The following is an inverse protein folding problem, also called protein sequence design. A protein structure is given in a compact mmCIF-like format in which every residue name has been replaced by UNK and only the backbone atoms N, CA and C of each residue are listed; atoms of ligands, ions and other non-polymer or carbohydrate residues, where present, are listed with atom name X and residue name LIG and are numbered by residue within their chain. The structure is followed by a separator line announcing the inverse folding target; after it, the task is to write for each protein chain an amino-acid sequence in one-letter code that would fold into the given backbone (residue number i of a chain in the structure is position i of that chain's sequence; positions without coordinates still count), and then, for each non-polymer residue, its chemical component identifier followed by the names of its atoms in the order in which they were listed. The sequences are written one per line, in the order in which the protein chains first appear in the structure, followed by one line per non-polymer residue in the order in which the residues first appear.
data_IF_196554458666
#
_entry.id   IF_196554458666
#
_cell.length_a   1.000
_cell.length_b   1.000
_cell.length_c   1.000
_cell.angle_alpha   90.00
_cell.angle_beta   90.00
_cell.angle_gamma   90.00
#
_symmetry.space_group_name_H-M   'P 1'
#
loop_
_entity.id
_entity.type
_entity.pdbx_description
1 polymer ?
#
# COMPACT_ATOMS: atom_id res chain seq x y z
N UNK A 1 -10.20 7.47 16.87
CA UNK A 1 -10.31 8.57 16.43
C UNK A 1 -11.45 9.15 15.58
N UNK A 2 -11.70 10.25 15.52
CA UNK A 2 -12.43 10.95 14.71
C UNK A 2 -12.18 13.00 15.00
N UNK A 3 -12.86 13.46 13.69
CA UNK A 3 -13.05 15.00 13.93
C UNK A 3 -14.34 15.26 13.05
N UNK A 4 -14.61 16.21 12.91
CA UNK A 4 -15.64 17.08 11.83
C UNK A 4 -15.89 16.42 10.62
N UNK A 5 -14.89 15.53 9.84
CA UNK A 5 -14.68 15.31 8.84
C UNK A 5 -14.34 13.41 8.11
N UNK A 6 -13.87 13.40 9.60
CA UNK A 6 -13.47 11.71 9.27
C UNK A 6 -13.36 10.95 10.40
N UNK A 7 -13.84 9.67 10.27
CA UNK A 7 -13.35 8.74 11.48
C UNK A 7 -12.77 7.60 11.40
N UNK A 8 -11.58 7.30 12.13
CA UNK A 8 -11.00 6.19 12.08
C UNK A 8 -10.86 4.94 13.23
N UNK A 9 -10.48 3.90 12.42
CA UNK A 9 -10.60 2.73 13.56
C UNK A 9 -9.44 2.07 12.97
N UNK A 10 -8.92 2.14 14.30
CA UNK A 10 -7.42 1.31 14.59
C UNK A 10 -7.18 0.30 15.28
N UNK A 11 -6.79 -0.66 15.00
CA UNK A 11 -6.73 -2.39 16.08
C UNK A 11 -5.11 -2.66 16.01
N UNK A 12 -4.67 -1.88 17.26
CA UNK A 12 -3.70 -1.88 17.83
C UNK A 12 -2.71 -3.44 18.33
N UNK A 13 -3.44 -4.73 18.10
CA UNK A 13 -3.85 -5.90 18.56
C UNK A 13 -3.09 -7.03 16.94
N UNK A 14 -3.79 -5.96 15.64
CA UNK A 14 -3.64 -6.76 14.74
C UNK A 14 -2.01 -5.21 13.51
N UNK A 15 -1.27 -5.35 13.58
CA UNK A 15 -0.26 -4.85 12.93
C UNK A 15 -0.79 -3.31 13.19
N UNK A 16 -1.59 -2.36 14.35
CA UNK A 16 -2.29 -1.15 14.25
C UNK A 16 -2.65 -1.04 12.98
N UNK A 17 -3.24 -1.66 12.52
CA UNK A 17 -4.19 -1.96 11.04
C UNK A 17 -4.86 -0.60 11.28
N UNK A 18 -5.38 0.26 10.39
CA UNK A 18 -6.32 0.83 9.85
C UNK A 18 -7.43 0.51 9.33
N UNK A 19 -8.43 -0.49 10.33
CA UNK A 19 -9.48 -1.07 9.56
C UNK A 19 -10.45 -0.30 9.09
N UNK A 20 -10.79 1.20 9.63
CA UNK A 20 -11.67 2.01 8.40
C UNK A 20 -11.31 3.51 8.41
N UNK A 21 -11.28 3.83 7.63
CA UNK A 21 -11.85 5.49 7.40
C UNK A 21 -12.54 5.87 6.94
N UNK A 22 -13.39 6.09 7.80
CA UNK A 22 -14.83 6.31 7.40
C UNK A 22 -14.81 7.94 6.91
N UNK A 23 -15.51 8.18 5.77
CA UNK A 23 -15.72 9.91 5.74
C UNK A 23 -17.05 10.39 6.14
N UNK A 24 -17.53 11.05 6.89
CA UNK A 24 -18.72 11.28 7.91
C UNK A 24 -19.60 12.21 6.45
N UNK A 25 -19.16 13.29 6.08
CA UNK A 25 -19.77 13.68 4.76
C UNK A 25 -19.02 13.62 3.18
N UNK A 26 -19.19 12.65 2.44
CA UNK A 26 -21.15 11.77 2.11
C UNK A 26 -21.49 10.97 2.68
N UNK A 27 -20.82 10.37 4.04
CA UNK A 27 -21.13 9.25 4.36
C UNK A 27 -20.64 7.94 3.86
N UNK A 28 -19.35 7.91 3.78
CA UNK A 28 -18.58 7.05 3.02
C UNK A 28 -17.35 5.90 3.54
N UNK A 29 -17.20 4.44 3.48
CA UNK A 29 -16.12 3.70 3.88
C UNK A 29 -14.93 3.77 2.31
N UNK A 30 -13.53 4.18 3.00
CA UNK A 30 -12.88 4.70 2.38
C UNK A 30 -12.53 2.92 1.49
N UNK A 31 -12.23 1.96 2.56
CA UNK A 31 -11.52 1.02 2.75
C UNK A 31 -12.37 -0.32 1.96
N UNK A 32 -12.16 -1.39 1.51
CA UNK A 32 -12.88 -2.54 1.19
C UNK A 32 -12.75 -3.40 2.67
N UNK A 33 -13.74 -3.61 2.77
CA UNK A 33 -14.61 -3.81 3.69
C UNK A 33 -14.50 -6.25 3.36
N UNK A 34 -14.33 -6.72 4.59
CA UNK A 34 -14.82 -8.28 4.26
C UNK A 34 -16.48 -8.50 4.61
N UNK A 35 -17.28 -9.25 4.34
CA UNK A 35 -18.36 -9.31 4.53
C UNK A 35 -18.18 -9.87 6.13
N UNK A 36 -18.33 -9.26 6.94
CA UNK A 36 -18.83 -9.87 8.65
C UNK A 36 -18.34 -8.80 9.66
N UNK A 37 -18.65 -8.79 10.81
CA UNK A 37 -18.96 -7.87 11.89
C UNK A 37 -17.49 -8.13 12.85
N UNK A 38 -16.72 -8.96 12.34
CA UNK A 38 -15.09 -9.24 13.38
C UNK A 38 -14.18 -10.11 12.26
N UNK A 39 -13.08 -9.44 12.05
CA UNK A 39 -11.92 -9.88 12.34
C UNK A 39 -11.52 -11.52 12.67
N UNK A 40 -10.89 -12.39 12.11
CA UNK A 40 -10.87 -13.85 12.42
C UNK A 40 -9.80 -13.59 13.10
N UNK A 41 -9.18 -14.39 14.14
CA UNK A 41 -8.42 -14.84 14.80
C UNK A 41 -6.98 -14.58 13.92
N UNK A 42 -6.11 -13.99 14.54
CA UNK A 42 -4.53 -13.83 14.16
C UNK A 42 -3.92 -14.89 14.48
N UNK A 43 -3.23 -16.05 13.72
CA UNK A 43 -2.07 -16.31 13.87
C UNK A 43 -0.80 -15.99 13.64
N UNK A 44 0.11 -15.88 14.04
CA UNK A 44 1.54 -15.23 14.32
C UNK A 44 1.92 -16.08 12.98
N UNK A 45 2.60 -15.23 12.17
CA UNK A 45 3.44 -16.00 10.75
C UNK A 45 2.45 -16.92 9.70
N UNK A 46 1.21 -16.85 10.30
CA UNK A 46 0.50 -17.37 9.22
C UNK A 46 0.13 -16.72 7.43
N UNK A 47 -0.21 -17.27 6.52
CA UNK A 47 0.17 -16.62 5.56
C UNK A 47 -1.43 -15.53 5.20
N UNK A 48 -1.37 -14.58 4.43
CA UNK A 48 -2.54 -13.41 4.34
C UNK A 48 -3.51 -13.96 3.62
N UNK A 49 -4.68 -14.00 4.19
CA UNK A 49 -5.83 -14.36 4.32
C UNK A 49 -6.90 -13.58 3.20
N UNK A 50 -7.92 -14.23 2.65
CA UNK A 50 -8.87 -13.22 2.05
C UNK A 50 -9.27 -12.09 3.47
N UNK A 51 -9.63 -12.95 4.29
CA UNK A 51 -10.55 -12.08 5.51
C UNK A 51 -9.82 -10.84 6.30
N UNK A 52 -8.59 -10.93 6.07
CA UNK A 52 -7.36 -10.39 6.32
C UNK A 52 -6.98 -9.31 5.34
N UNK A 53 -7.53 -9.16 3.88
CA UNK A 53 -7.46 -8.50 2.65
C UNK A 53 -8.20 -7.27 3.05
N UNK A 54 -8.85 -6.48 3.94
CA UNK A 54 -9.05 -5.51 4.29
C UNK A 54 -8.61 -4.09 5.07
N UNK A 55 -8.82 -2.94 4.90
CA UNK A 55 -8.11 -2.10 5.46
C UNK A 55 -7.08 -1.68 5.32
N UNK A 56 -6.27 -0.93 5.83
CA UNK A 56 -4.83 -0.85 5.54
C UNK A 56 -3.98 -1.33 6.61
N UNK A 57 -2.96 -2.19 6.09
CA UNK A 57 -1.97 -3.05 6.60
C UNK A 57 -0.13 -1.88 6.50
N UNK A 58 0.59 -2.06 7.10
CA UNK A 58 1.81 -1.75 6.69
C UNK A 58 2.51 -2.84 6.21
N UNK A 59 3.41 -3.52 5.55
CA UNK A 59 4.13 -4.66 4.61
C UNK A 59 5.98 -4.14 4.97
N UNK A 60 6.47 -4.80 5.91
CA UNK A 60 7.39 -4.85 6.13
C UNK A 60 7.81 -5.92 7.43
N UNK A 61 9.13 -6.49 6.86
CA UNK A 61 10.33 -5.85 6.01
C UNK A 61 10.01 -6.52 4.46
N UNK A 62 8.80 -7.05 3.81
CA UNK A 62 8.53 -7.85 3.01
C UNK A 62 7.57 -7.72 2.28
N UNK A 63 6.79 -7.63 1.07
CA UNK A 63 5.18 -8.03 0.75
C UNK A 63 5.20 -9.66 0.52
N UNK A 64 6.46 -10.42 -0.24
CA UNK A 64 6.02 -11.67 -0.99
C UNK A 64 6.99 -12.35 0.53
N UNK A 65 6.29 -13.42 1.02
CA UNK A 65 7.30 -14.80 1.66
C UNK A 65 8.67 -14.76 1.36
N UNK A 66 9.49 -14.95 1.38
CA UNK A 66 11.20 -15.71 0.77
C UNK A 66 12.21 -15.92 2.03
N UNK A 67 13.13 -16.91 2.39
CA UNK A 67 14.37 -16.96 2.62
C UNK A 67 15.04 -15.72 2.57
N UNK A 68 15.23 -15.07 3.73
CA UNK A 68 15.87 -13.49 3.38
C UNK A 68 17.40 -13.76 2.99
N UNK A 69 17.63 -12.67 1.87
CA UNK A 69 18.80 -13.58 1.19
C UNK A 69 20.33 -12.86 1.39
N UNK A 70 19.95 -11.95 2.21
CA UNK A 70 20.97 -11.50 2.79
C UNK A 70 22.12 -11.91 3.85
N UNK A 71 23.07 -11.77 4.28
CA UNK A 71 23.60 -11.59 5.36
C UNK A 71 23.48 -10.65 6.33
N UNK A 72 23.67 -10.52 7.80
CA UNK A 72 23.82 -11.98 8.48
C UNK A 72 22.70 -13.24 8.53
N UNK A 73 21.14 -12.77 8.14
CA UNK A 73 20.27 -13.53 8.20
C UNK A 73 19.90 -14.21 7.18
N UNK A 74 21.08 -14.54 6.36
CA UNK A 74 20.51 -15.47 5.10
C UNK A 74 19.91 -16.63 5.43
N UNK A 75 18.56 -17.11 4.73
CA UNK A 75 18.00 -18.11 5.39
C UNK A 75 16.43 -18.19 6.09
N UNK A 76 16.86 -17.05 6.93
CA UNK A 76 15.83 -16.45 7.61
C UNK A 76 14.19 -16.40 7.32
N UNK A 77 13.19 -16.66 7.66
CA UNK A 77 12.22 -16.67 7.27
C UNK A 77 11.49 -15.08 7.15
N UNK A 78 11.76 -14.71 5.40
CA UNK A 78 10.34 -13.46 5.94
C UNK A 78 9.27 -14.10 5.53
N UNK A 79 8.05 -13.75 6.49
CA UNK A 79 6.51 -14.21 6.57
C UNK A 79 6.21 -13.08 5.16
N UNK A 80 4.94 -14.03 4.70
CA UNK A 80 4.17 -12.88 3.54
C UNK A 80 3.51 -12.02 4.36
N UNK A 81 3.44 -11.03 3.77
CA UNK A 81 3.18 -9.53 4.41
C UNK A 81 4.09 -8.78 5.23
N UNK A 82 5.30 -9.54 5.73
CA UNK A 82 6.03 -8.90 6.68
C UNK A 82 5.22 -9.28 7.83
N UNK A 83 6.10 -9.07 9.18
CA UNK A 83 6.20 -9.67 10.50
C UNK A 83 4.84 -8.82 10.71
N UNK A 84 5.16 -7.20 10.63
CA UNK A 84 4.21 -6.15 11.40
C UNK A 84 2.94 -6.38 11.03
N UNK A 85 2.36 -6.33 9.76
CA UNK A 85 0.83 -6.82 10.03
C UNK A 85 -0.03 -7.74 10.62
N UNK A 86 0.61 -8.29 11.43
CA UNK A 86 -0.29 -9.47 12.31
C UNK A 86 0.12 -9.12 13.61
N UNK A 87 1.61 -8.72 13.80
CA UNK A 87 1.76 -8.65 15.23
C UNK A 87 1.40 -7.24 15.91
N UNK A 88 0.79 -7.33 17.56
CA UNK A 88 0.33 -6.59 18.60
C UNK A 88 1.32 -5.12 18.59
N UNK A 89 1.26 -4.28 17.86
CA UNK A 89 1.70 -2.81 18.34
C UNK A 89 1.70 -2.32 19.78
N UNK A 90 2.40 -1.59 20.16
CA UNK A 90 2.25 -0.92 22.02
C UNK A 90 1.95 0.39 21.54
N UNK A 91 1.04 0.96 22.23
CA UNK A 91 0.98 1.87 22.12
C UNK A 91 1.69 3.23 23.06
N UNK A 92 2.35 3.84 22.35
CA UNK A 92 3.21 4.93 23.30
C UNK A 92 2.40 6.29 23.22
N UNK A 93 3.35 7.08 24.01
CA UNK A 93 2.68 8.65 23.87
C UNK A 93 2.57 9.20 23.14
N UNK A 94 1.47 10.32 22.67
CA UNK A 94 1.40 11.14 21.58
C UNK A 94 0.44 12.17 22.16
N UNK A 95 0.69 13.36 21.42
CA UNK A 95 0.03 14.35 21.50
C UNK A 95 -1.03 14.42 21.46
N UNK A 96 -2.06 15.70 21.86
CA UNK A 96 -3.81 15.33 21.87
C UNK A 96 -4.38 15.47 20.59
N UNK A 97 -5.00 14.32 20.37
CA UNK A 97 -6.01 14.14 19.16
C UNK A 97 -4.92 13.33 17.66
N UNK A 98 -4.27 12.16 18.46
CA UNK A 98 -3.29 11.85 17.40
C UNK A 98 -2.72 9.83 18.45
N UNK A 99 -2.86 9.18 17.87
CA UNK A 99 -2.59 7.94 18.04
C UNK A 99 -1.14 7.42 17.90
N UNK A 100 -0.26 6.84 18.41
CA UNK A 100 1.17 6.43 18.55
C UNK A 100 0.96 4.77 18.70
N UNK A 101 1.73 4.18 17.48
CA UNK A 101 1.82 2.94 18.08
C UNK A 101 3.37 2.53 17.91
N UNK A 102 4.02 1.55 18.56
CA UNK A 102 5.66 0.88 17.80
C UNK A 102 5.52 -0.54 18.18
N UNK A 103 5.98 -1.26 17.57
CA UNK A 103 6.44 -2.88 17.38
C UNK A 103 8.00 -2.94 17.20
N UNK A 104 8.77 -3.49 17.63
CA UNK A 104 10.28 -3.88 17.37
C UNK A 104 10.05 -5.49 16.31
N UNK A 105 10.71 -5.60 15.92
CA UNK A 105 11.49 -6.99 14.95
C UNK A 105 10.72 -8.34 15.53
N UNK A 106 10.58 -9.30 15.34
CA UNK A 106 10.90 -11.00 15.72
C UNK A 106 12.10 -11.48 15.54
N UNK A 107 12.18 -11.46 13.91
CA UNK A 107 13.37 -11.96 13.59
C UNK A 107 14.52 -11.19 12.91
N UNK A 108 13.90 -9.65 13.15
CA UNK A 108 15.47 -8.74 12.75
C UNK A 108 15.19 -7.89 13.76
N UNK A 109 16.65 -7.04 13.68
CA UNK A 109 16.35 -5.89 14.69
C UNK A 109 16.73 -5.07 13.89
N UNK A 110 15.26 -4.64 14.30
CA UNK A 110 14.80 -3.43 13.95
C UNK A 110 13.12 -2.65 14.97
N UNK A 111 13.19 -1.22 15.11
CA UNK A 111 12.17 -0.87 15.86
C UNK A 111 11.32 0.15 14.89
N UNK A 112 9.90 -0.31 14.62
CA UNK A 112 9.04 0.43 13.91
C UNK A 112 7.73 1.32 14.60
N UNK A 113 7.86 2.32 14.03
CA UNK A 113 7.03 3.41 14.98
C UNK A 113 5.82 4.03 13.77
N UNK A 114 4.57 4.27 14.60
CA UNK A 114 3.73 4.78 13.39
C UNK A 114 2.79 5.93 14.02
N UNK A 115 2.26 6.83 13.79
CA UNK A 115 1.41 8.04 14.32
C UNK A 115 0.49 8.66 13.96
N UNK A 116 -0.83 8.31 14.09
CA UNK A 116 -1.66 8.62 12.97
C UNK A 116 -2.19 9.69 13.86
N UNK A 117 -2.94 11.18 12.68
CA UNK A 117 -3.45 12.40 13.19
C UNK A 117 -4.63 12.46 12.00
N UNK A 118 -5.40 13.20 12.67
CA UNK A 118 -7.09 13.48 11.66
C UNK A 118 -6.90 15.42 11.69
N UNK A 119 -6.52 15.92 10.47
CA UNK A 119 -6.61 16.86 10.21
C UNK A 119 -7.79 17.91 8.97
N UNK A 120 -8.81 18.16 9.54
CA UNK A 120 -9.94 18.29 8.34
C UNK A 120 -10.16 17.04 7.90
N UNK A 121 -10.54 17.14 6.78
CA UNK A 121 -10.50 15.45 5.55
C UNK A 121 -9.04 15.17 5.30
N UNK A 122 -8.25 15.31 6.10
CA UNK A 122 -6.99 14.42 5.88
C UNK A 122 -6.73 13.26 7.00
N UNK A 123 -6.04 12.36 6.95
CA UNK A 123 -5.29 11.69 7.78
C UNK A 123 -3.92 11.77 7.39
N UNK A 124 -2.77 11.56 8.24
CA UNK A 124 -1.91 11.63 8.41
C UNK A 124 -1.17 10.47 9.18
N UNK A 125 -0.62 10.11 8.45
CA UNK A 125 0.36 8.79 9.15
C UNK A 125 1.99 8.92 9.11
N UNK A 126 2.53 9.19 10.16
CA UNK A 126 4.06 9.20 10.67
C UNK A 126 4.53 8.26 10.79
N UNK A 127 5.57 7.90 10.03
CA UNK A 127 6.48 6.61 9.81
C UNK A 127 8.09 7.05 10.30
N UNK A 128 8.24 5.84 11.69
CA UNK A 128 9.72 6.53 12.09
C UNK A 128 10.06 4.84 12.07
N UNK A 129 11.44 4.54 11.31
CA UNK A 129 12.16 2.85 11.38
C UNK A 129 13.32 3.08 11.81
N UNK A 130 13.91 2.36 12.91
CA UNK A 130 15.23 2.33 13.39
C UNK A 130 15.86 0.66 13.19
N UNK A 131 16.92 0.95 12.51
CA UNK A 131 17.51 -0.54 12.50
C UNK A 131 18.47 -0.36 13.81
N UNK A 132 18.33 -1.86 14.75
CA UNK A 132 18.93 -1.59 16.29
C UNK A 132 20.23 -2.73 15.85
N UNK A 133 20.49 -2.79 14.76
CA UNK A 133 21.51 -3.89 14.39
C UNK A 133 22.92 -3.15 14.12
N UNK A 134 23.89 -3.34 13.93
CA UNK A 134 25.08 -2.73 14.07
C UNK A 134 25.07 -3.38 12.27
N UNK A 135 24.70 -4.10 11.53
CA UNK A 135 24.40 -4.15 9.97
C UNK A 135 23.95 -3.57 8.97
N UNK A 136 24.07 -3.16 7.84
CA UNK A 136 23.10 -2.69 6.78
C UNK A 136 21.73 -3.86 6.54
N UNK A 137 20.33 -3.52 6.88
CA UNK A 137 19.10 -4.12 7.00
C UNK A 137 18.49 -3.87 5.49
N UNK A 138 18.95 -4.31 4.06
CA UNK A 138 18.18 -4.36 3.12
C UNK A 138 16.31 -4.89 3.31
N UNK A 139 15.78 -4.21 3.36
CA UNK A 139 14.18 -4.39 3.86
C UNK A 139 13.19 -3.61 2.48
N UNK A 140 11.82 -3.47 2.83
CA UNK A 140 10.89 -3.09 2.15
C UNK A 140 10.09 -2.42 3.33
N UNK A 141 9.81 -1.11 3.00
CA UNK A 141 8.43 -1.24 3.91
C UNK A 141 7.58 -0.66 2.16
N UNK A 142 6.14 -1.09 2.68
CA UNK A 142 5.14 -0.06 1.40
C UNK A 142 3.97 -0.31 2.40
N UNK A 143 3.00 0.89 1.90
CA UNK A 143 1.77 0.89 2.47
C UNK A 143 0.83 -0.48 1.94
N UNK A 144 -0.39 -0.67 2.22
CA UNK A 144 -1.10 -1.45 2.10
C UNK A 144 -2.68 -0.62 1.97
N UNK A 145 -3.06 0.18 1.46
CA UNK A 145 -4.36 0.74 2.20
C UNK A 145 -5.34 -0.39 0.78
N UNK A 146 -6.01 -1.01 1.09
CA UNK A 146 -7.01 -2.05 0.14
C UNK A 146 -8.14 -0.42 0.37
N UNK A 147 -8.43 0.03 -1.14
CA UNK A 147 -9.37 0.94 -0.99
C UNK A 147 -10.72 0.26 -1.78
N UNK A 148 -11.93 0.39 -1.44
CA UNK A 148 -13.23 -0.31 -2.26
C UNK A 148 -13.02 0.37 -3.65
N UNK A 149 -13.61 -0.34 -4.33
CA UNK A 149 -13.48 -0.29 -6.00
C UNK A 149 -15.01 0.11 -6.62
N UNK A 150 -15.48 0.92 -7.52
CA UNK A 150 -16.78 0.55 -7.96
C UNK A 150 -16.16 0.75 -9.59
N UNK A 151 -16.99 -0.01 -10.28
CA UNK A 151 -16.80 0.64 -11.86
C UNK A 151 -17.03 2.39 -12.42
N UNK A 152 -15.78 2.65 -12.97
CA UNK A 152 -15.86 4.10 -13.02
C UNK A 152 -14.58 4.15 -13.05
N UNK A 153 -13.97 4.21 -11.54
CA UNK A 153 -13.11 4.33 -10.33
C UNK A 153 -11.79 4.26 -11.60
N UNK A 154 -10.57 5.13 -11.61
CA UNK A 154 -9.49 5.17 -12.15
C UNK A 154 -8.04 6.09 -11.19
N UNK A 155 -6.76 4.94 -11.57
CA UNK A 155 -6.23 6.00 -11.10
C UNK A 155 -5.15 7.05 -11.79
N UNK A 156 -5.01 8.26 -11.58
CA UNK A 156 -4.23 9.31 -11.70
C UNK A 156 -3.78 9.69 -11.27
N UNK A 157 -2.26 10.66 -11.95
CA UNK A 157 -1.09 11.05 -11.54
C UNK A 157 -0.57 12.34 -12.06
N UNK A 158 -0.06 13.12 -11.50
CA UNK A 158 -0.09 14.97 -11.24
C UNK A 158 1.23 14.57 -12.99
N UNK A 159 1.07 15.43 -13.56
CA UNK A 159 1.70 15.71 -15.14
C UNK A 159 3.62 15.40 -14.85
N UNK A 160 3.37 16.52 -13.69
CA UNK A 160 5.21 16.00 -13.18
C UNK A 160 5.66 14.12 -13.03
N UNK A 161 4.65 13.42 -13.18
CA UNK A 161 5.24 11.88 -12.59
C UNK A 161 5.27 11.75 -14.76
N UNK A 162 4.40 12.12 -15.60
CA UNK A 162 4.34 11.72 -16.62
C UNK A 162 5.91 10.81 -17.31
N UNK A 163 6.96 11.00 -17.11
CA UNK A 163 8.10 10.54 -17.62
C UNK A 163 8.49 9.48 -16.61
N UNK A 164 8.07 9.33 -15.40
CA UNK A 164 8.69 8.20 -14.48
C UNK A 164 7.65 7.59 -14.69
N UNK A 165 6.54 7.85 -14.68
CA UNK A 165 5.21 6.84 -14.61
C UNK A 165 4.83 6.15 -16.10
N UNK A 166 5.74 6.20 -17.30
CA UNK A 166 5.69 6.16 -18.64
C UNK A 166 5.49 4.76 -18.66
N UNK A 167 6.01 3.68 -17.91
CA UNK A 167 6.38 2.11 -18.13
C UNK A 167 6.06 1.74 -16.89
N UNK A 168 4.88 0.25 -16.37
CA UNK A 168 5.22 -0.13 -15.22
C UNK A 168 5.78 -1.73 -15.78
N UNK A 169 6.69 -2.25 -14.25
CA UNK A 169 7.26 -3.58 -14.48
C UNK A 169 6.40 -4.34 -13.68
N UNK A 170 5.89 -5.73 -14.62
CA UNK A 170 4.65 -6.71 -13.61
C UNK A 170 5.70 -7.17 -11.97
N UNK A 171 4.83 -7.15 -11.34
CA UNK A 171 5.04 -8.17 -10.21
C UNK A 171 4.83 -9.15 -9.55
N UNK A 172 3.22 -9.17 -10.29
CA UNK A 172 3.40 -10.78 -10.00
C UNK A 172 2.48 -11.04 -11.55
N UNK A 173 3.31 -12.60 -11.61
CA UNK A 173 2.76 -13.09 -13.04
C UNK A 173 1.59 -13.23 -13.24
N UNK A 174 0.84 -13.44 -14.46
CA UNK A 174 -0.54 -13.51 -14.82
C UNK A 174 -0.78 -13.74 -16.21
N UNK A 175 -1.90 -14.29 -16.55
CA UNK A 175 -2.37 -14.77 -17.94
C UNK A 175 -1.98 -13.51 -18.75
N UNK A 176 -2.81 -12.18 -18.20
CA UNK A 176 -3.06 -10.84 -18.80
C UNK A 176 -1.93 -9.91 -19.08
N UNK A 177 -0.84 -10.24 -18.15
CA UNK A 177 -0.23 -9.09 -18.03
C UNK A 177 1.36 -9.97 -18.50
N UNK A 178 1.34 -11.26 -18.27
CA UNK A 178 2.90 -11.76 -18.61
C UNK A 178 3.48 -12.26 -17.24
N UNK A 179 4.76 -12.43 -17.62
CA UNK A 179 5.64 -12.86 -16.28
C UNK A 179 5.87 -11.88 -15.98
N UNK A 180 6.29 -12.29 -14.27
CA UNK A 180 7.00 -11.11 -13.36
C UNK A 180 8.30 -10.18 -14.28
N UNK A 181 9.25 -8.83 -14.05
CA UNK A 181 9.62 -8.50 -14.73
C UNK A 181 9.32 -8.08 -15.89
N UNK A 182 7.89 -8.23 -16.58
CA UNK A 182 7.74 -7.71 -17.91
C UNK A 182 7.38 -6.41 -18.34
N UNK A 183 8.01 -5.27 -18.82
CA UNK A 183 8.14 -4.27 -18.80
C UNK A 183 6.65 -3.38 -20.15
N UNK A 184 5.77 -3.06 -19.10
CA UNK A 184 4.65 -2.62 -19.90
C UNK A 184 4.27 -1.17 -20.38
N UNK A 185 3.70 -0.27 -21.44
CA UNK A 185 3.40 0.84 -20.91
C UNK A 185 2.39 1.27 -20.47
N UNK A 186 2.41 2.76 -20.23
CA UNK A 186 1.25 2.94 -19.02
C UNK A 186 0.89 4.01 -19.44
N UNK A 187 -0.31 4.78 -19.69
CA UNK A 187 -1.44 3.68 -18.96
C UNK A 187 -1.59 2.52 -20.27
N UNK A 188 -1.59 2.48 -21.22
CA UNK A 188 -1.99 1.69 -22.24
C UNK A 188 -1.25 0.71 -22.08
N UNK A 189 -1.53 -0.54 -21.75
CA UNK A 189 -0.27 -1.76 -21.79
C UNK A 189 -1.13 -2.87 -23.37
N UNK A 190 -0.06 -3.33 -23.95
CA UNK A 190 -0.02 -3.89 -24.71
C UNK A 190 0.50 -5.53 -24.82
N UNK A 191 0.51 -6.02 -23.94
CA UNK A 191 1.45 -7.73 -23.55
C UNK A 191 1.25 -8.41 -24.26
N UNK A 192 1.03 -8.76 -24.86
CA UNK A 192 1.05 -9.90 -26.16
C UNK A 192 0.33 -8.98 -27.66
N UNK A 193 1.47 -9.53 -28.68
CA UNK A 193 0.92 -9.43 -30.07
C UNK A 193 -0.41 -9.77 -30.33
N UNK A 194 -1.21 -8.80 -30.76
CA UNK A 194 -2.88 -9.51 -31.90
C UNK A 194 -3.64 -9.34 -30.79
N UNK A 195 -3.02 -8.86 -28.97
CA UNK A 195 -4.41 -9.03 -28.14
C UNK A 195 -4.41 -7.24 -28.29
N UNK A 196 -5.32 -6.27 -28.10
CA UNK A 196 -6.07 -5.18 -28.39
C UNK A 196 -5.25 -4.43 -26.75
N UNK A 197 -4.88 -3.67 -26.62
CA UNK A 197 -4.33 -3.10 -25.65
C UNK A 197 -5.40 -2.49 -24.26
N UNK A 198 -5.36 -2.86 -23.69
CA UNK A 198 -6.31 -1.82 -22.12
C UNK A 198 -5.64 -1.21 -21.72
N UNK A 199 -6.46 -0.31 -20.92
CA UNK A 199 -5.86 0.54 -19.91
C UNK A 199 -5.99 0.27 -18.27
N UNK A 200 -4.38 0.34 -18.22
CA UNK A 200 -4.08 -0.08 -16.37
C UNK A 200 -4.47 0.48 -15.61
N UNK A 201 -4.84 2.29 -15.77
CA UNK A 201 -5.40 3.26 -15.06
C UNK A 201 -6.94 3.06 -14.48
N UNK A 202 -7.69 2.16 -15.27
CA UNK A 202 -9.10 1.87 -15.05
C UNK A 202 -9.23 0.80 -14.34
N UNK A 203 -10.28 0.88 -13.30
CA UNK A 203 -11.06 0.05 -12.65
C UNK A 203 -12.08 -0.94 -12.78
N UNK A 204 -12.31 -1.83 -13.56
CA UNK A 204 -13.39 -2.98 -13.48
C UNK A 204 -13.54 -3.62 -12.16
N UNK A 205 -14.76 -4.09 -12.00
CA UNK A 205 -14.77 -4.95 -10.53
C UNK A 205 -15.79 -6.43 -11.62
N UNK A 206 -15.80 -7.53 -10.64
CA UNK A 206 -16.24 -8.73 -10.88
C UNK A 206 -15.68 -9.42 -12.35
N UNK A 207 -14.29 -8.67 -13.02
CA UNK A 207 -13.78 -9.77 -14.10
C UNK A 207 -12.94 -10.83 -13.54
N UNK A 208 -12.99 -11.36 -12.47
CA UNK A 208 -11.89 -12.86 -12.07
C UNK A 208 -10.45 -12.38 -12.11
N UNK A 209 -9.77 -10.65 -12.34
CA UNK A 209 -9.06 -10.67 -12.14
C UNK A 209 -8.27 -10.47 -11.58
N UNK A 210 -6.69 -10.26 -11.03
CA UNK A 210 -5.96 -9.87 -10.37
C UNK A 210 -5.04 -9.29 -11.24
N UNK A 211 -3.94 -7.70 -10.58
CA UNK A 211 -3.09 -7.32 -11.11
C UNK A 211 -2.49 -6.41 -10.31
N UNK A 212 -0.75 -7.15 -10.44
CA UNK A 212 0.20 -6.30 -9.38
C UNK A 212 1.42 -5.78 -10.54
N UNK A 213 1.89 -4.26 -10.86
CA UNK A 213 2.41 -4.23 -10.72
C UNK A 213 3.32 -2.72 -9.88
N UNK A 214 4.42 -2.84 -10.25
CA UNK A 214 5.10 -1.10 -9.77
C UNK A 214 5.49 -0.66 -11.06
N UNK A 215 5.67 0.83 -10.50
CA UNK A 215 6.34 1.96 -11.75
C UNK A 215 7.60 1.82 -12.05
N UNK A 216 8.07 1.58 -13.00
CA UNK A 216 9.66 1.76 -13.35
C UNK A 216 10.42 1.93 -12.46
N UNK A 217 10.44 3.44 -12.30
CA UNK A 217 10.68 4.47 -11.81
C UNK A 217 10.52 5.32 -10.47
N UNK A 218 11.29 5.44 -10.18
CA UNK A 218 10.67 6.55 -8.59
C UNK A 218 10.24 7.83 -9.52
N UNK A 219 9.15 7.98 -8.70
CA UNK A 219 8.22 9.01 -8.89
C UNK A 219 8.80 10.46 -8.79
N UNK A 220 8.79 11.59 -9.37
CA UNK A 220 9.20 12.87 -9.51
C UNK A 220 8.62 13.32 -8.39
N UNK A 221 6.94 13.49 -7.76
CA UNK A 221 6.56 13.89 -7.02
C UNK A 221 5.32 12.88 -6.47
N UNK A 222 5.81 12.94 -4.79
CA UNK A 222 4.83 11.70 -4.26
C UNK A 222 3.73 11.99 -4.20
N UNK A 223 2.66 12.00 -5.54
CA UNK A 223 1.35 11.89 -5.42
C UNK A 223 0.33 11.11 -6.11
N UNK A 224 -0.50 10.64 -5.95
CA UNK A 224 -1.70 9.66 -6.91
C UNK A 224 -2.94 10.04 -6.24
N UNK A 225 -3.65 9.61 -7.29
CA UNK A 225 -5.47 9.93 -6.94
C UNK A 225 -6.16 8.71 -7.24
N UNK A 226 -7.01 8.17 -6.72
CA UNK A 226 -7.91 6.98 -6.78
C UNK A 226 -9.40 7.98 -7.13
N UNK A 227 -9.65 8.76 -8.29
CA UNK A 227 -10.57 9.31 -8.98
C UNK A 227 -12.00 8.08 -9.61
N UNK A 228 -13.03 8.67 -8.74
CA UNK A 228 -14.18 8.17 -9.77
C UNK A 228 -14.75 9.74 -10.20
N UNK A 229 -14.92 9.79 -11.21
CA UNK A 229 -15.37 11.09 -12.41
C UNK A 229 -16.70 11.37 -11.53
N UNK A 230 -17.23 12.47 -11.71
CA UNK A 230 -18.67 12.42 -11.42
C UNK A 230 -20.01 11.72 -12.51
N UNK A 231 -20.55 11.28 -12.03
CA UNK A 231 -21.93 10.63 -12.70
C UNK A 231 -22.74 12.08 -12.92
N UNK A 232 -23.74 11.58 -13.80
CA UNK A 232 -25.14 12.75 -13.80
C UNK A 232 -25.51 13.13 -12.91
N UNK A 233 -25.59 12.37 -11.90
CA UNK A 233 -26.32 12.52 -10.09
C UNK A 233 -25.14 13.22 -9.40
N UNK A 234 -24.13 13.65 -10.24
CA UNK A 234 -23.03 14.50 -9.36
C UNK A 234 -22.32 13.91 -7.71
N UNK A 235 -21.92 12.18 -7.90
CA UNK A 235 -21.70 11.70 -6.78
C UNK A 235 -20.18 11.45 -6.89
N UNK A 236 -19.98 12.05 -7.73
CA UNK A 236 -17.86 12.12 -7.60
C UNK A 236 -17.49 11.90 -6.43
N UNK A 237 -16.16 11.40 -6.18
CA UNK A 237 -15.36 11.12 -5.44
C UNK A 237 -13.90 10.89 -5.68
N UNK A 238 -12.90 11.68 -4.95
CA UNK A 238 -11.54 10.80 -5.38
C UNK A 238 -11.07 11.15 -3.69
N UNK A 239 -9.93 10.22 -3.96
CA UNK A 239 -8.84 9.76 -2.60
C UNK A 239 -7.68 10.29 -3.32
N UNK A 240 -6.97 11.72 -2.45
CA UNK A 240 -5.73 11.70 -3.12
C UNK A 240 -4.25 10.76 -1.82
N UNK A 241 -3.75 10.49 -2.43
CA UNK A 241 -2.53 9.76 -1.13
C UNK A 241 -1.12 10.76 -2.17
N UNK A 242 -0.42 11.48 -0.45
CA UNK A 242 0.67 12.17 -0.12
C UNK A 242 1.56 11.80 -0.09
N UNK A 243 3.07 11.70 -0.25
CA UNK A 243 4.13 11.10 0.53
C UNK A 243 5.58 11.73 0.38
N UNK A 244 6.37 11.53 1.10
CA UNK A 244 7.95 12.42 0.09
C UNK A 244 8.77 11.49 -1.12
N UNK A 245 8.84 11.49 -1.80
CA UNK A 245 9.46 10.48 -3.20
C UNK A 245 10.47 10.70 -3.01
N UNK A 246 11.21 11.50 -2.48
CA UNK A 246 12.64 11.60 -2.06
C UNK A 246 13.01 9.95 -1.28
N UNK A 247 12.18 10.09 0.01
CA UNK A 247 12.44 8.73 0.69
C UNK A 247 11.17 7.66 0.96
N UNK A 248 10.18 7.69 -0.08
CA UNK A 248 9.33 6.35 -0.42
C UNK A 248 9.26 6.46 -2.04
N UNK A 249 10.14 6.55 -2.90
CA UNK A 249 10.18 6.54 -4.39
C UNK A 249 9.07 5.84 -4.99
N UNK A 250 8.61 4.70 -4.62
CA UNK A 250 8.54 4.11 -5.71
C UNK A 250 6.80 3.65 -5.60
N UNK A 251 5.99 3.36 -6.52
CA UNK A 251 5.06 3.00 -6.03
C UNK A 251 4.06 1.31 -6.50
N UNK A 252 4.10 1.08 -6.29
CA UNK A 252 3.16 0.03 -6.05
C UNK A 252 1.44 -0.03 -6.44
N UNK A 253 1.17 -1.08 -7.56
CA UNK A 253 -0.52 -0.71 -7.47
C UNK A 253 -0.60 -2.30 -7.32
N UNK A 254 -1.74 -2.57 -6.40
CA UNK A 254 -2.47 -4.15 -6.75
C UNK A 254 -3.78 -3.46 -7.17
N UNK A 255 -4.51 -4.92 -8.00
CA UNK A 255 -5.74 -4.36 -8.44
C UNK A 255 -6.50 -6.00 -8.34
N UNK A 256 -7.41 -5.81 -7.79
CA UNK A 256 -8.27 -7.27 -7.48
C UNK A 256 -9.59 -6.64 -7.82
N UNK A 257 -9.88 -7.45 -8.87
CA UNK A 257 -10.97 -7.37 -9.92
C UNK A 257 -12.69 -8.66 -9.67
N UNK A 258 -12.13 -9.08 -8.24
CA UNK A 258 -12.84 -10.51 -8.31
C UNK A 258 -12.49 -11.79 -8.38
N UNK A 259 -10.86 -11.83 -8.94
CA UNK A 259 -10.08 -12.64 -9.00
C UNK A 259 -9.32 -13.10 -8.02
N UNK A 260 -9.61 -12.41 -6.61
CA UNK A 260 -8.87 -13.05 -5.33
C UNK A 260 -10.41 -13.02 -4.20
N UNK A 261 -10.81 -14.04 -4.22
CA UNK A 261 -11.65 -14.32 -2.89
C UNK A 261 -13.21 -13.24 -3.35
N UNK A 262 -13.31 -13.19 -4.70
CA UNK A 262 -14.44 -12.24 -5.01
C UNK A 262 -14.58 -10.92 -4.84
N UNK A 263 -12.90 -10.72 -4.17
CA UNK A 263 -13.20 -8.99 -3.96
C UNK A 263 -13.11 -7.79 -4.73
N UNK A 264 -13.64 -6.72 -4.39
CA UNK A 264 -13.28 -5.17 -5.77
C UNK A 264 -12.36 -4.47 -4.76
N UNK A 265 -10.99 -4.21 -4.89
CA UNK A 265 -10.14 -3.34 -3.87
C UNK A 265 -8.89 -3.28 -4.94
N UNK A 266 -8.17 -2.08 -4.41
CA UNK A 266 -7.21 -1.43 -4.72
C UNK A 266 -6.34 -1.26 -4.04
N UNK A 267 -5.32 -1.91 -4.00
CA UNK A 267 -3.98 -1.26 -3.18
C UNK A 267 -3.13 -0.69 -4.30
N UNK A 268 -3.21 0.90 -3.75
CA UNK A 268 -2.21 1.70 -3.74
C UNK A 268 -1.53 1.91 -2.83
N UNK A 269 0.11 1.82 -3.29
CA UNK A 269 1.37 0.95 -2.22
C UNK A 269 2.60 2.03 -2.70
N UNK A 270 2.57 3.33 -2.21
CA UNK A 270 3.38 3.96 -1.87
C UNK A 270 5.07 3.08 -1.11
N UNK A 271 5.42 2.79 -1.81
CA UNK A 271 6.76 2.02 -1.14
C UNK A 271 8.23 2.50 -0.77
N UNK A 272 9.11 2.40 -0.07
CA UNK A 272 10.28 2.41 -0.16
C UNK A 272 11.56 1.78 -0.69
N UNK A 273 11.23 0.34 -0.97
CA UNK A 273 11.40 -0.42 -2.17
C UNK A 273 10.56 -0.83 -2.49
N UNK A 274 11.22 -1.51 -4.17
CA UNK A 274 10.19 -1.68 -5.17
C UNK A 274 9.79 -3.59 -5.45
N UNK A 275 8.89 -4.25 -6.06
CA UNK A 275 8.83 -5.50 -6.39
C UNK A 275 8.76 -6.18 -5.30
N UNK A 276 7.84 -6.28 -4.43
CA UNK A 276 7.69 -7.03 -3.26
C UNK A 276 8.35 -7.65 -2.38
N UNK A 277 9.97 -7.74 -2.55
CA UNK A 277 10.22 -8.34 -1.67
C UNK A 277 11.65 -7.89 -1.81
N UNK A 278 12.74 -7.68 -0.35
CA UNK A 278 14.48 -6.96 -0.76
C UNK A 278 15.19 -7.74 -1.79
N UNK A 279 14.57 -9.27 -2.17
CA UNK A 279 15.48 -10.07 -2.59
C UNK A 279 15.80 -9.35 -4.39
N UNK A 280 13.89 -9.44 -4.29
CA UNK A 280 13.72 -8.75 -6.17
C UNK A 280 14.38 -7.63 -6.78
N UNK A 281 13.69 -6.81 -5.08
CA UNK A 281 14.06 -5.31 -4.71
C UNK A 281 15.39 -5.10 -5.02
N UNK A 282 16.53 -5.63 -5.04
CA UNK A 282 17.90 -5.71 -5.51
C UNK A 282 18.01 -6.10 -6.85
N UNK A 283 17.47 -6.98 -7.41
CA UNK A 283 17.26 -7.66 -8.57
C UNK A 283 17.24 -6.68 -9.80
N UNK A 284 15.88 -5.74 -9.27
CA UNK A 284 15.42 -4.91 -9.95
C UNK A 284 15.86 -3.53 -9.92
N UNK A 285 16.70 -3.16 -9.10
CA UNK A 285 17.59 -2.09 -8.35
C UNK A 285 16.98 -1.02 -8.11
N UNK A 286 15.58 -1.47 -7.12
CA UNK A 286 14.78 -0.69 -6.25
C UNK A 286 14.86 -0.88 -5.13
N UNK A 287 16.29 -1.13 -4.91
CA UNK A 287 16.22 -1.12 -3.18
C UNK A 287 16.37 -0.62 -2.12
N UNK A 288 16.02 -0.74 -0.86
CA UNK A 288 15.63 0.34 0.12
C UNK A 288 17.05 -0.32 1.13
N UNK A 289 17.95 0.29 1.77
CA UNK A 289 18.64 -0.72 2.77
C UNK A 289 18.65 0.59 3.92
N UNK A 290 18.25 0.02 5.15
CA UNK A 290 18.91 0.82 6.46
C UNK A 290 19.82 0.06 6.96
N UNK A 291 20.26 1.61 7.14
CA UNK A 291 22.01 1.70 7.49
C UNK A 291 22.11 1.24 8.96
N UNK A 292 23.23 0.31 9.57
CA UNK A 292 23.61 0.34 11.00
C UNK A 292 23.36 1.30 11.56
N UNK A 293 22.12 0.93 13.02
CA UNK A 293 22.10 2.10 14.03
C UNK A 293 21.43 3.16 13.17
N UNK A 294 20.82 2.69 11.37
CA UNK A 294 20.24 4.40 11.11
C UNK A 294 18.70 4.41 11.31
N UNK A 295 18.01 5.77 11.36
CA UNK A 295 16.81 6.27 11.51
C UNK A 295 16.26 6.60 9.92
N UNK A 296 15.58 6.02 9.43
CA UNK A 296 14.44 6.92 8.61
C UNK A 296 12.95 6.74 9.19
N UNK A 297 12.62 8.18 8.28
CA UNK A 297 11.33 8.81 8.98
C UNK A 297 10.65 9.35 7.38
N UNK A 298 9.20 9.05 6.88
CA UNK A 298 8.31 9.69 6.19
C UNK A 298 7.05 9.83 6.91
N UNK A 299 6.26 10.09 5.99
CA UNK A 299 5.22 9.82 5.97
C UNK A 299 3.85 9.81 5.04
N UNK A 300 2.67 9.21 5.21
CA UNK A 300 1.53 9.22 4.33
C UNK A 300 0.71 10.16 4.08
N UNK A 301 0.18 10.76 3.72
CA UNK A 301 -1.43 11.18 3.96
C UNK A 301 -2.57 10.74 3.02
N UNK A 302 -3.59 10.74 3.58
CA UNK A 302 -5.06 10.38 2.47
C UNK A 302 -6.16 11.33 3.16
N UNK A 303 -5.95 11.72 1.82
CA UNK A 303 -7.33 13.08 1.30
C UNK A 303 -8.11 12.70 0.71
N UNK A 304 -9.76 12.02 0.54
CA UNK A 304 -11.00 12.25 0.43
C UNK A 304 -11.60 14.05 0.10
N UNK A 305 -11.62 13.71 -0.87
CA UNK A 305 -12.33 14.97 -1.66
C UNK A 305 -13.61 14.36 -2.33
N UNK A 306 -14.43 15.10 -2.43
CA UNK A 306 -16.30 15.18 -2.96
C UNK A 306 -15.68 15.96 -4.18
N UNK A 307 -15.91 15.27 -5.28
CA UNK A 307 -15.78 15.92 -6.79
C UNK A 307 -17.09 16.74 -6.56
N UNK A 308 -16.56 17.72 -6.36
CA UNK A 308 -17.68 19.37 -7.04
C UNK A 308 -17.61 19.21 -8.70
N UNK A 309 -19.35 19.23 -9.05
CA UNK A 309 -19.65 19.42 -10.17
C UNK A 309 -19.10 21.27 -10.19
N UNK A 310 -17.81 21.37 -11.52
CA UNK A 310 -17.59 22.46 -12.08
C UNK A 310 -18.97 23.05 -12.94
#
# INVERSE_FOLDING_TARGET
MENDALRLVVLPRRGAKAASIYVKKPARELLWQYPGDTYPPLVPGSAFKPEDSTGFDDMFPTVNAEPYPFAPWAGQPLPDHGEVWFMPWEETPSEAGSLSFAVQGRNFPYRLQKTFSLSGASLRIQYHVENLGETPFPCLWAAHPLFATRQRMRISLPAANRESCARVIVANSSEELGPQGTLLDYPLASPRRGVPAFDLSKISVDTGLTRKFYFAKPLTLGEVFLEDPPSEDGTGFSVALRFPADKVPYLGIWVNEGGWAGQNNIGIEPAAAGMDSPGNARKFGMEWILPPQGVQEWWLEIEPRVAQNV
#
